data_IF_144605059628
#
_entry.id   IF_144605059628
#
_cell.length_a   1.000
_cell.length_b   1.000
_cell.length_c   1.000
_cell.angle_alpha   90.00
_cell.angle_beta   90.00
_cell.angle_gamma   90.00
#
_symmetry.space_group_name_H-M   'P 1'
#
loop_
_entity.id
_entity.type
_entity.pdbx_description
1 polymer ?
#
# COMPACT_ATOMS: atom_id res chain seq x y z
N UNK A 1 26.91 -10.59 -11.72
CA UNK A 1 26.29 -9.85 -10.47
C UNK A 1 25.20 -8.63 -11.33
N UNK A 2 25.58 -7.39 -12.04
CA UNK A 2 24.31 -6.74 -12.22
C UNK A 2 23.51 -6.74 -12.72
N UNK A 3 23.11 -8.12 -13.80
CA UNK A 3 21.83 -8.62 -14.28
C UNK A 3 20.44 -8.98 -12.84
N UNK A 4 21.39 -9.31 -12.01
CA UNK A 4 20.72 -10.07 -10.58
C UNK A 4 19.88 -9.15 -10.19
N UNK A 5 20.85 -7.94 -9.28
CA UNK A 5 20.18 -6.56 -8.93
C UNK A 5 19.09 -5.80 -9.74
N UNK A 6 18.98 -5.75 -10.96
CA UNK A 6 18.26 -4.99 -11.48
C UNK A 6 16.69 -5.91 -11.76
N UNK A 7 17.37 -7.14 -11.80
CA UNK A 7 15.84 -8.22 -11.13
C UNK A 7 15.23 -7.63 -10.07
N UNK A 8 16.05 -7.84 -9.13
CA UNK A 8 15.71 -7.87 -7.69
C UNK A 8 14.78 -6.70 -7.82
N UNK A 9 15.29 -5.56 -7.69
CA UNK A 9 14.78 -4.54 -7.81
C UNK A 9 13.60 -4.38 -8.22
N UNK A 10 13.17 -4.60 -9.89
CA UNK A 10 12.42 -4.76 -10.83
C UNK A 10 10.98 -5.64 -9.56
N UNK A 11 11.49 -6.85 -9.39
CA UNK A 11 10.57 -7.67 -8.63
C UNK A 11 10.09 -7.13 -6.99
N UNK A 12 10.96 -6.54 -6.26
CA UNK A 12 10.36 -5.94 -5.13
C UNK A 12 9.80 -4.29 -5.29
N UNK A 13 9.89 -3.84 -6.50
CA UNK A 13 8.67 -2.68 -6.79
C UNK A 13 7.51 -3.55 -7.02
N UNK A 14 7.08 -4.41 -8.06
CA UNK A 14 5.97 -4.89 -8.19
C UNK A 14 5.57 -5.79 -7.24
N UNK A 15 6.46 -6.64 -6.47
CA UNK A 15 5.59 -6.73 -4.96
C UNK A 15 5.21 -5.82 -4.24
N UNK A 16 5.95 -4.54 -4.05
CA UNK A 16 5.56 -3.79 -3.02
C UNK A 16 3.70 -3.49 -3.58
N UNK A 17 3.75 -3.05 -5.06
CA UNK A 17 2.94 -2.38 -5.37
C UNK A 17 1.73 -3.43 -4.92
N UNK A 18 1.97 -4.32 -5.31
CA UNK A 18 0.13 -4.97 -4.99
C UNK A 18 0.12 -5.24 -4.00
N UNK A 19 1.23 -5.56 -2.77
CA UNK A 19 0.69 -5.62 -1.63
C UNK A 19 0.18 -4.36 -0.83
N UNK A 20 0.39 -2.87 -1.53
CA UNK A 20 -0.42 -1.71 -1.22
C UNK A 20 -1.64 -2.07 -1.44
N UNK A 21 -1.61 -2.82 -2.64
CA UNK A 21 -2.72 -2.54 -3.67
C UNK A 21 -3.85 -3.38 -2.96
N UNK A 22 -3.38 -5.26 -2.68
CA UNK A 22 -4.25 -5.98 -1.76
C UNK A 22 -4.85 -5.23 0.00
N UNK A 23 -3.83 -4.32 0.28
CA UNK A 23 -4.48 -3.85 1.82
C UNK A 23 -5.07 -2.22 1.24
N UNK A 24 -5.69 -1.71 0.51
CA UNK A 24 -6.17 -0.53 0.00
C UNK A 24 -7.59 -1.37 -0.15
N UNK A 25 -7.76 -2.71 -0.69
CA UNK A 25 -8.87 -3.63 -1.11
C UNK A 25 -9.48 -3.90 0.13
N UNK A 26 -8.32 -4.66 0.87
CA UNK A 26 -8.99 -5.02 2.26
C UNK A 26 -9.66 -3.60 3.01
N UNK A 27 -9.15 -2.94 3.51
CA UNK A 27 -9.62 -1.79 3.91
C UNK A 27 -10.81 -1.10 3.16
N UNK A 28 -11.15 -1.00 2.02
CA UNK A 28 -12.69 -0.78 1.50
C UNK A 28 -13.55 -2.02 2.07
N UNK A 29 -13.40 -3.35 1.48
CA UNK A 29 -13.85 -4.61 1.92
C UNK A 29 -14.09 -4.82 3.70
N UNK A 30 -13.21 -4.24 4.66
CA UNK A 30 -13.72 -4.01 5.76
C UNK A 30 -14.73 -2.69 6.15
N UNK A 31 -14.52 -1.89 5.38
CA UNK A 31 -15.37 -0.37 5.17
C UNK A 31 -16.82 -1.10 5.05
N UNK A 32 -16.87 -1.45 3.66
CA UNK A 32 -17.94 -1.91 3.83
C UNK A 32 -18.75 -3.28 4.25
N UNK A 33 -18.62 -3.73 4.84
CA UNK A 33 -18.69 -4.93 5.58
C UNK A 33 -19.29 -4.25 7.25
N UNK A 34 -18.53 -3.10 8.08
CA UNK A 34 -18.71 -2.84 8.97
C UNK A 34 -19.45 -1.33 8.92
N UNK A 35 -19.89 -0.68 7.90
CA UNK A 35 -20.49 0.60 7.70
C UNK A 35 -22.41 0.40 7.93
N UNK A 36 -22.34 -0.57 8.57
CA UNK A 36 -23.67 -0.70 9.09
C UNK A 36 -23.88 -0.87 10.52
N UNK A 37 -22.30 -1.08 10.98
CA UNK A 37 -22.07 -1.80 12.86
C UNK A 37 -21.91 -0.57 12.77
N UNK A 38 -22.61 0.95 13.35
CA UNK A 38 -22.41 2.57 13.77
C UNK A 38 -21.53 3.03 14.99
N UNK A 39 -21.07 1.46 16.03
CA UNK A 39 -20.77 1.39 17.01
C UNK A 39 -18.98 1.86 17.23
N UNK A 40 -18.85 1.44 15.62
CA UNK A 40 -17.34 1.29 15.83
C UNK A 40 -17.01 2.78 14.59
N UNK A 41 -16.09 3.43 14.89
CA UNK A 41 -15.95 4.56 13.94
C UNK A 41 -14.56 4.04 13.55
N UNK A 42 -13.58 3.35 14.02
CA UNK A 42 -12.12 2.79 13.66
C UNK A 42 -12.21 2.30 11.92
N UNK A 43 -13.46 1.51 11.78
CA UNK A 43 -13.31 1.62 9.92
C UNK A 43 -13.27 2.29 9.26
N UNK A 44 -14.22 4.06 9.88
CA UNK A 44 -14.33 5.18 9.09
C UNK A 44 -13.35 5.77 8.78
N UNK A 45 -12.25 5.68 9.60
CA UNK A 45 -11.14 6.39 10.07
C UNK A 45 -10.22 5.92 9.05
N UNK A 46 -9.83 4.73 8.98
CA UNK A 46 -9.20 3.84 8.05
C UNK A 46 -9.44 3.65 6.93
N UNK A 47 -10.61 3.97 6.86
CA UNK A 47 -11.15 4.19 4.90
C UNK A 47 -11.21 5.53 4.19
N UNK A 48 -10.99 6.52 5.38
CA UNK A 48 -10.51 8.42 5.38
C UNK A 48 -9.30 8.03 4.68
N UNK A 49 -7.98 7.54 5.95
CA UNK A 49 -7.05 8.06 5.31
C UNK A 49 -6.52 6.88 4.29
N UNK A 50 -6.83 5.49 4.04
CA UNK A 50 -6.76 5.08 2.94
C UNK A 50 -7.67 5.47 1.86
N UNK A 51 -8.31 6.52 1.48
CA UNK A 51 -8.85 7.01 0.47
C UNK A 51 -7.81 8.61 0.22
N UNK A 52 -7.58 9.16 1.35
CA UNK A 52 -6.66 9.90 1.03
C UNK A 52 -5.28 9.36 0.67
N UNK A 53 -4.45 8.70 0.96
CA UNK A 53 -3.62 7.71 0.39
C UNK A 53 -4.03 7.59 -1.19
N UNK A 54 -4.67 6.48 -1.60
CA UNK A 54 -5.31 6.40 -2.76
C UNK A 54 -5.09 7.54 -3.82
N UNK A 55 -5.44 8.79 -3.24
CA UNK A 55 -5.70 10.33 -3.68
C UNK A 55 -4.23 10.67 -4.20
N UNK A 56 -3.73 10.48 -3.41
CA UNK A 56 -2.22 11.11 -3.21
C UNK A 56 -1.12 10.73 -4.83
N UNK A 57 -0.37 11.82 -4.96
CA UNK A 57 0.21 12.20 -6.27
C UNK A 57 0.67 11.00 -6.24
N UNK A 58 2.24 10.98 -5.19
CA UNK A 58 2.70 9.93 -4.52
C UNK A 58 2.44 8.59 -4.74
N UNK A 59 1.33 8.37 -4.67
CA UNK A 59 0.59 6.47 -5.23
C UNK A 59 -0.19 6.66 -6.46
N UNK A 60 -0.67 7.77 -6.87
CA UNK A 60 -1.06 7.57 -8.35
C UNK A 60 0.55 7.27 -9.50
N UNK A 61 1.31 7.83 -9.27
CA UNK A 61 2.76 8.04 -10.23
C UNK A 61 3.38 6.61 -9.69
N UNK A 62 2.60 5.91 -8.60
CA UNK A 62 3.16 4.30 -7.97
C UNK A 62 2.82 2.95 -9.16
N UNK A 63 1.07 3.64 -9.08
CA UNK A 63 0.85 2.62 -9.13
C UNK A 63 0.34 2.26 -10.99
N UNK A 64 0.16 3.48 -11.81
CA UNK A 64 0.54 3.24 -13.00
C UNK A 64 2.19 2.86 -13.44
N UNK A 65 3.18 2.44 -12.88
CA UNK A 65 4.51 1.73 -13.45
C UNK A 65 3.82 0.31 -13.42
N UNK A 66 4.60 0.33 -14.78
CA UNK A 66 4.42 -1.50 -15.24
C UNK A 66 5.60 -2.06 -14.96
N UNK A 67 6.30 -3.26 -15.28
CA UNK A 67 7.21 -4.08 -15.26
C UNK A 67 7.88 -3.28 -16.71
N UNK A 68 7.54 -3.09 -17.50
CA UNK A 68 8.45 -2.57 -19.02
C UNK A 68 8.50 -1.00 -18.39
N UNK A 69 7.90 -0.21 -17.74
CA UNK A 69 8.52 1.08 -17.77
C UNK A 69 9.96 0.93 -16.47
N UNK A 70 9.91 0.11 -15.64
CA UNK A 70 10.68 -0.15 -14.65
C UNK A 70 11.75 -0.69 -15.22
N UNK A 71 12.08 -1.61 -16.36
CA UNK A 71 13.22 -2.36 -17.06
C UNK A 71 13.61 -1.33 -17.32
N UNK A 72 12.62 -0.24 -18.43
CA UNK A 72 13.70 0.81 -19.19
C UNK A 72 14.27 2.28 -18.20
N UNK A 73 13.73 2.14 -17.01
CA UNK A 73 15.07 3.29 -16.55
C UNK A 73 15.97 3.02 -16.22
N UNK A 74 16.94 4.12 -15.90
CA UNK A 74 17.46 4.10 -15.24
C UNK A 74 17.69 3.52 -13.98
N UNK A 75 19.37 2.96 -13.54
CA UNK A 75 19.54 2.57 -12.35
C UNK A 75 19.20 3.54 -11.42
N UNK A 76 19.86 4.78 -11.25
CA UNK A 76 19.44 5.61 -10.52
C UNK A 76 18.12 5.87 -10.45
N UNK A 77 17.15 6.07 -11.59
CA UNK A 77 15.68 6.54 -11.26
C UNK A 77 14.74 5.32 -10.58
N UNK A 78 15.54 3.41 -11.01
CA UNK A 78 14.71 3.29 -10.26
C UNK A 78 15.01 3.12 -9.09
N UNK A 79 16.34 3.13 -8.35
CA UNK A 79 16.40 3.55 -6.86
C UNK A 79 15.55 4.10 -6.08
N UNK A 80 15.55 5.05 -6.73
CA UNK A 80 14.93 6.41 -6.42
C UNK A 80 13.17 5.64 -6.43
N UNK A 81 12.49 5.78 -7.18
CA UNK A 81 11.49 4.47 -6.97
C UNK A 81 11.41 3.43 -6.08
N UNK A 82 12.07 2.89 -6.04
CA UNK A 82 12.36 2.10 -4.91
C UNK A 82 11.72 2.29 -3.24
N UNK A 83 12.94 3.34 -3.14
CA UNK A 83 12.62 4.26 -1.89
C UNK A 83 11.22 4.63 -2.05
N UNK A 84 10.79 5.21 -2.76
CA UNK A 84 9.87 6.26 -3.04
C UNK A 84 8.10 4.66 -2.44
N UNK A 85 8.50 3.52 -2.98
CA UNK A 85 7.03 2.78 -3.23
C UNK A 85 7.75 2.14 -1.79
N UNK A 86 9.05 2.01 -1.04
CA UNK A 86 9.20 1.51 0.45
C UNK A 86 8.34 2.23 1.48
N UNK A 87 8.45 3.74 1.11
CA UNK A 87 7.80 4.97 2.06
C UNK A 87 6.08 4.85 2.12
N UNK A 88 5.59 4.77 0.63
CA UNK A 88 4.34 4.42 0.62
C UNK A 88 3.79 3.33 1.10
N UNK A 89 4.12 1.88 0.98
CA UNK A 89 4.34 0.91 1.65
C UNK A 89 4.70 0.89 2.85
N UNK A 90 5.30 1.24 3.42
CA UNK A 90 5.07 1.31 5.05
C UNK A 90 4.06 2.29 5.30
N UNK A 91 3.82 3.43 4.78
CA UNK A 91 2.72 4.27 5.18
C UNK A 91 1.14 3.05 5.27
N UNK A 92 1.02 2.32 4.49
CA UNK A 92 -0.04 1.66 4.34
C UNK A 92 -0.37 0.95 5.17
N UNK A 93 0.81 -0.04 5.28
CA UNK A 93 1.24 -0.85 6.87
C UNK A 93 0.80 -0.34 7.64
N UNK A 94 1.04 1.00 8.12
CA UNK A 94 0.93 1.44 9.47
C UNK A 94 -0.83 1.92 9.49
N UNK A 95 -1.23 1.86 8.54
CA UNK A 95 -2.75 2.16 8.20
C UNK A 95 -3.68 1.01 8.79
N UNK A 96 -3.42 -0.18 7.88
CA UNK A 96 -3.34 -1.85 7.92
C UNK A 96 -3.34 -2.19 9.69
N UNK A 97 -1.70 -1.62 10.06
CA UNK A 97 -1.58 -2.24 11.74
C UNK A 97 -2.48 -1.90 12.62
N UNK A 98 -2.62 -0.54 12.67
CA UNK A 98 -3.59 -0.10 13.36
C UNK A 98 -5.01 -0.23 13.36
N UNK A 99 -5.32 -1.42 11.89
CA UNK A 99 -6.62 -1.78 11.82
C UNK A 99 -7.07 -2.95 12.24
N UNK A 100 -5.95 -3.83 12.51
CA UNK A 100 -5.41 -5.02 12.82
C UNK A 100 -5.84 -5.35 14.43
N UNK A 101 -4.72 -4.27 15.12
CA UNK A 101 -4.69 -3.76 16.64
C UNK A 101 -6.21 -3.66 16.95
N UNK A 102 -6.63 -2.43 16.10
CA UNK A 102 -8.03 -2.28 16.92
C UNK A 102 -9.40 -3.31 16.68
N UNK A 103 -9.09 -4.19 15.58
CA UNK A 103 -10.00 -5.64 15.86
C UNK A 103 -9.74 -6.36 16.75
N UNK A 104 -8.50 -6.63 17.12
CA UNK A 104 -8.54 -7.61 18.15
C UNK A 104 -8.62 -6.81 19.65
N UNK A 105 -8.82 -5.61 19.84
CA UNK A 105 -8.83 -4.67 21.19
C UNK A 105 -10.29 -5.19 21.33
N UNK A 106 -11.56 -5.07 20.18
CA UNK A 106 -13.36 -4.81 20.61
C UNK A 106 -13.36 -6.03 20.02
N UNK A 107 -12.30 -7.50 19.46
CA UNK A 107 -12.77 -8.41 19.54
C UNK A 107 -12.44 -9.44 20.85
N UNK A 108 -11.95 -9.13 21.74
CA UNK A 108 -11.96 -9.88 22.72
C UNK A 108 -13.11 -9.30 24.36
N UNK A 109 -13.74 -8.72 23.67
CA UNK A 109 -14.81 -8.61 24.82
C UNK A 109 -16.31 -8.84 24.27
#
# INVERSE_FOLDING_TARGET
>A
MRRNKKEEEIQKIMLLQEEIQLWIQYIFQLWERKKQEQHNPFPKLAYTETVAFERSEAYQEIKILSVKMVRDMTGDKREKRLVQIEELHQHMQSIVAAVLETIQKYSAS
#
